data_IF_402228628972
#
_entry.id   IF_402228628972
#
_cell.length_a   1.000
_cell.length_b   1.000
_cell.length_c   1.000
_cell.angle_alpha   90.00
_cell.angle_beta   90.00
_cell.angle_gamma   90.00
#
_symmetry.space_group_name_H-M   'P 1'
#
loop_
_entity.id
_entity.type
_entity.pdbx_description
1 polymer ?
#
# COMPACT_ATOMS: atom_id res chain seq x y z
N UNK A 1 -5.10 6.28 14.62
CA UNK A 1 -4.53 4.71 14.94
C UNK A 1 -5.38 3.60 14.45
N UNK A 2 -4.37 2.64 13.69
CA UNK A 2 -4.80 1.30 12.63
C UNK A 2 -5.90 0.27 14.05
N UNK A 3 -6.76 -0.20 13.21
CA UNK A 3 -7.27 -1.12 13.48
C UNK A 3 -6.39 -2.16 14.44
N UNK A 4 -7.19 -2.60 15.41
CA UNK A 4 -5.99 -4.08 16.17
C UNK A 4 -5.75 -5.11 15.60
N UNK A 5 -6.94 -5.82 15.18
CA UNK A 5 -5.93 -6.70 13.77
C UNK A 5 -5.29 -6.46 12.97
N UNK A 6 -5.03 -5.36 12.52
CA UNK A 6 -3.88 -4.73 11.66
C UNK A 6 -2.26 -5.29 12.22
N UNK A 7 -2.21 -4.71 13.58
CA UNK A 7 -1.00 -4.99 14.43
C UNK A 7 -0.37 -6.19 14.40
N UNK A 8 -1.49 -7.16 13.92
CA UNK A 8 -0.47 -8.48 13.41
C UNK A 8 0.27 -8.29 12.48
N UNK A 9 -0.13 -7.41 11.35
CA UNK A 9 1.22 -6.82 10.02
C UNK A 9 2.13 -5.72 9.99
N UNK A 10 2.26 -5.77 11.68
CA UNK A 10 3.62 -5.18 11.99
C UNK A 10 4.65 -5.80 12.18
N UNK A 11 5.73 -5.09 10.76
CA UNK A 11 6.73 -6.43 10.12
C UNK A 11 8.24 -5.34 11.21
N UNK A 12 8.06 -4.31 11.90
CA UNK A 12 9.05 -3.17 12.94
C UNK A 12 8.38 -2.67 13.68
N UNK A 13 9.16 -1.63 14.35
CA UNK A 13 8.59 -0.32 14.74
C UNK A 13 7.83 0.50 13.82
N UNK A 14 6.56 0.79 13.89
CA UNK A 14 5.56 1.95 13.06
C UNK A 14 5.83 1.46 11.28
N UNK A 15 6.28 0.23 10.82
CA UNK A 15 6.47 -0.40 9.52
C UNK A 15 5.55 -1.41 9.82
N UNK A 16 3.98 -0.88 8.65
CA UNK A 16 3.08 -2.32 8.79
C UNK A 16 3.11 -2.83 6.99
N UNK A 17 3.10 -4.48 6.74
CA UNK A 17 2.76 -4.60 5.71
C UNK A 17 1.36 -4.59 5.23
N UNK A 18 1.25 -3.39 4.47
CA UNK A 18 -0.16 -2.60 3.49
C UNK A 18 -0.63 -3.94 2.71
N UNK A 19 -0.01 -4.66 1.87
CA UNK A 19 -0.03 -5.60 1.21
C UNK A 19 -0.78 -6.61 1.71
N UNK A 20 -0.51 -7.05 2.69
CA UNK A 20 -0.66 -8.81 3.48
C UNK A 20 -2.23 -8.33 4.27
N UNK A 21 -2.21 -7.00 4.45
CA UNK A 21 -3.45 -6.43 5.39
C UNK A 21 -4.80 -5.97 3.89
N UNK A 22 -4.07 -5.93 2.70
CA UNK A 22 -5.02 -5.90 1.31
C UNK A 22 -5.48 -7.01 0.99
N UNK A 23 -4.78 -7.95 0.84
CA UNK A 23 -4.82 -9.10 0.75
C UNK A 23 -5.82 -9.91 1.71
N UNK A 24 -5.47 -9.72 2.78
CA UNK A 24 -6.27 -10.40 3.54
C UNK A 24 -8.15 -10.15 3.63
N UNK A 25 -8.12 -8.59 3.44
CA UNK A 25 -9.29 -7.46 3.01
C UNK A 25 -10.34 -8.43 2.10
N UNK A 26 -9.24 -8.66 0.95
CA UNK A 26 -9.70 -9.19 -0.47
C UNK A 26 -10.57 -10.62 0.00
N UNK A 27 -9.69 -11.60 0.61
CA UNK A 27 -10.10 -12.97 0.63
C UNK A 27 -11.15 -12.69 2.14
N UNK A 28 -11.13 -12.37 2.96
CA UNK A 28 -12.69 -12.24 3.75
C UNK A 28 -13.67 -11.54 2.68
N UNK A 29 -13.61 -10.63 2.17
CA UNK A 29 -14.06 -10.07 0.70
C UNK A 29 -14.79 -11.08 -0.37
N UNK A 30 -14.44 -12.81 -0.08
CA UNK A 30 -14.89 -13.78 -0.81
C UNK A 30 -13.87 -13.79 -1.99
N UNK A 31 -12.73 -13.02 -2.25
CA UNK A 31 -11.85 -13.26 -3.42
C UNK A 31 -11.20 -14.57 -3.11
N UNK A 32 -10.77 -15.44 -3.98
CA UNK A 32 -9.92 -16.68 -4.15
C UNK A 32 -8.56 -15.98 -4.20
N UNK A 33 -7.55 -16.84 -3.29
CA UNK A 33 -6.11 -16.42 -3.35
C UNK A 33 -5.40 -15.95 -4.40
N UNK A 34 -5.31 -17.40 -5.45
CA UNK A 34 -5.09 -17.27 -6.81
C UNK A 34 -5.02 -16.25 -7.96
N UNK A 35 -6.52 -15.18 -7.40
CA UNK A 35 -7.12 -14.13 -8.36
C UNK A 35 -6.21 -12.89 -7.65
N UNK A 36 -5.56 -12.96 -6.52
CA UNK A 36 -4.64 -11.68 -6.10
C UNK A 36 -3.58 -11.90 -6.25
N UNK A 37 -3.09 -11.09 -7.51
CA UNK A 37 -1.71 -10.16 -7.10
C UNK A 37 -1.30 -9.07 -6.57
N UNK A 38 0.00 -9.26 -5.88
CA UNK A 38 0.78 -7.54 -5.36
C UNK A 38 1.86 -7.43 -6.24
N UNK A 39 1.29 -6.55 -6.86
CA UNK A 39 2.64 -5.81 -7.74
C UNK A 39 4.28 -5.38 -6.99
N UNK A 40 4.16 -5.54 -6.10
CA UNK A 40 5.54 -5.64 -4.76
C UNK A 40 6.51 -4.26 -5.03
N UNK A 41 5.90 -3.49 -5.52
CA UNK A 41 6.07 -1.88 -5.81
C UNK A 41 6.28 -1.03 -4.55
N UNK A 42 7.36 -0.73 -4.20
CA UNK A 42 7.41 0.56 -3.47
C UNK A 42 7.57 2.38 -3.56
N UNK A 43 6.56 2.97 -3.60
CA UNK A 43 6.72 4.49 -3.89
C UNK A 43 7.33 5.16 -3.09
N UNK A 44 7.95 4.84 -1.87
CA UNK A 44 8.59 5.50 -1.05
C UNK A 44 10.33 5.37 -1.68
N UNK A 45 11.07 3.59 -2.14
CA UNK A 45 11.93 3.34 -2.12
C UNK A 45 12.35 3.53 -4.13
N UNK A 46 11.48 3.57 -5.07
CA UNK A 46 11.62 3.59 -6.24
C UNK A 46 11.35 5.61 -6.63
N UNK A 47 12.03 5.59 -7.12
CA UNK A 47 11.70 7.42 -7.62
C UNK A 47 11.08 7.35 -8.57
N UNK A 48 10.76 6.34 -9.70
CA UNK A 48 9.45 6.48 -10.57
C UNK A 48 8.39 7.37 -10.00
N UNK A 49 7.84 6.57 -8.52
CA UNK A 49 6.37 7.19 -7.78
C UNK A 49 6.63 8.43 -7.57
N UNK A 50 5.59 8.86 -7.30
CA UNK A 50 5.39 10.26 -6.35
C UNK A 50 4.88 9.59 -4.90
N UNK A 51 5.50 9.99 -4.10
CA UNK A 51 5.61 9.40 -2.40
C UNK A 51 4.89 10.61 -1.49
N UNK A 52 4.27 10.23 -0.74
CA UNK A 52 4.16 11.19 0.39
C UNK A 52 4.86 11.29 1.10
N UNK A 53 5.34 10.18 2.10
CA UNK A 53 6.20 9.63 2.71
C UNK A 53 7.69 10.71 2.65
N UNK A 54 8.01 10.38 1.47
CA UNK A 54 9.71 10.92 0.61
C UNK A 54 8.90 12.64 1.21
N UNK A 55 7.70 13.09 0.29
CA UNK A 55 7.66 14.05 0.43
C UNK A 55 7.49 15.08 1.95
N UNK A 56 7.13 14.13 2.90
CA UNK A 56 7.31 14.55 4.53
C UNK A 56 8.60 15.13 4.81
N UNK A 57 9.21 14.17 4.18
CA UNK A 57 11.06 14.41 4.81
C UNK A 57 11.74 15.53 3.43
N UNK A 58 11.28 16.00 3.26
CA UNK A 58 12.10 16.42 1.99
C UNK A 58 11.29 18.04 1.38
N UNK A 59 9.89 17.93 1.19
CA UNK A 59 9.23 18.91 0.69
C UNK A 59 7.92 19.91 1.81
N UNK A 60 8.11 19.45 3.01
CA UNK A 60 6.74 19.68 3.88
C UNK A 60 5.68 18.70 3.85
N UNK A 61 5.52 18.09 3.19
CA UNK A 61 4.43 16.87 2.52
C UNK A 61 4.20 17.26 1.43
N UNK A 62 4.26 18.14 0.67
CA UNK A 62 3.62 18.91 -0.51
C UNK A 62 4.01 17.61 -1.44
N UNK A 63 3.24 17.51 -1.83
CA UNK A 63 3.33 16.32 -3.60
C UNK A 63 2.21 15.81 -4.62
N UNK A 64 2.35 15.90 -5.58
CA UNK A 64 1.23 15.57 -6.76
C UNK A 64 1.02 13.95 -6.36
N UNK A 65 0.20 13.11 -7.37
CA UNK A 65 -0.66 11.87 -6.46
C UNK A 65 -0.32 10.88 -8.42
N UNK A 66 0.22 9.72 -8.49
CA UNK A 66 -0.08 8.66 -8.79
C UNK A 66 -1.58 8.35 -9.17
N UNK A 67 -1.82 7.98 -10.76
CA UNK A 67 -3.14 7.70 -11.35
C UNK A 67 -3.13 5.66 -11.66
N UNK A 68 -4.43 5.36 -11.11
CA UNK A 68 -4.59 3.86 -11.55
C UNK A 68 -5.36 3.95 -12.55
N UNK A 69 -5.90 3.44 -13.59
CA UNK A 69 -6.87 3.46 -14.37
C UNK A 69 -7.32 1.48 -14.89
N UNK A 70 -8.79 1.46 -14.81
CA UNK A 70 -8.99 0.12 -15.46
C UNK A 70 -9.85 0.34 -16.47
N UNK A 71 -10.18 -0.54 -17.37
CA UNK A 71 -11.06 0.44 -18.44
C UNK A 71 -11.52 -0.95 -19.20
N UNK A 72 -12.85 -1.49 -20.03
CA UNK A 72 -13.28 -2.23 -20.84
C UNK A 72 -12.82 -2.08 -22.46
N UNK A 73 -12.73 -2.99 -23.04
CA UNK A 73 -12.50 -2.56 -24.16
C UNK A 73 -13.17 -1.80 -25.68
#
# INVERSE_FOLDING_TARGET
ELPAWMHAYQVRPNHFDFWAISRRQLVEGGLRTEHIDTAGLCTLCDQQFISSRRAANIAGGVTGRNGSIIGLP
#
